data_IF_201723494278
#
_entry.id   IF_201723494278
#
_cell.length_a   1.000
_cell.length_b   1.000
_cell.length_c   1.000
_cell.angle_alpha   90.00
_cell.angle_beta   90.00
_cell.angle_gamma   90.00
#
_symmetry.space_group_name_H-M   'P 1'
#
loop_
_entity.id
_entity.type
_entity.pdbx_description
1 polymer ?
#
# COMPACT_ATOMS: atom_id res chain seq x y z
N UNK A 1 -16.32 7.64 -3.25
CA UNK A 1 -16.68 7.18 -2.34
C UNK A 1 -15.82 5.71 -2.49
N UNK A 2 -15.17 4.72 -1.52
CA UNK A 2 -14.77 3.63 -1.20
C UNK A 2 -14.74 2.92 -2.43
N UNK A 3 -16.04 2.53 -2.75
CA UNK A 3 -16.47 1.31 -3.41
C UNK A 3 -16.53 1.50 -5.09
N UNK A 4 -16.42 2.69 -5.33
CA UNK A 4 -15.80 3.42 -6.93
C UNK A 4 -14.53 3.05 -7.25
N UNK A 5 -13.35 2.83 -5.94
CA UNK A 5 -12.10 2.62 -6.20
C UNK A 5 -11.81 1.41 -5.67
N UNK A 6 -12.46 0.44 -4.88
CA UNK A 6 -11.86 -0.99 -4.51
C UNK A 6 -12.86 -1.78 -4.68
N UNK A 7 -14.17 -1.79 -5.22
CA UNK A 7 -15.45 -2.81 -5.15
C UNK A 7 -14.86 -3.77 -6.56
N UNK A 8 -14.80 -4.88 -6.39
CA UNK A 8 -14.81 -5.70 -7.53
C UNK A 8 -15.32 -5.23 -8.98
N UNK A 9 -16.16 -4.49 -8.39
CA UNK A 9 -17.26 -4.34 -9.96
C UNK A 9 -17.34 -2.77 -10.12
N UNK A 10 -16.24 -2.19 -9.11
CA UNK A 10 -16.25 -0.37 -9.04
C UNK A 10 -15.21 -0.39 -10.18
N UNK A 11 -15.83 0.78 -10.35
CA UNK A 11 -15.44 1.58 -12.04
C UNK A 11 -13.83 1.68 -12.42
N UNK A 12 -13.04 2.13 -11.21
CA UNK A 12 -11.65 2.53 -10.91
C UNK A 12 -10.99 1.15 -10.12
N UNK A 13 -11.26 -0.19 -9.70
CA UNK A 13 -10.65 -1.12 -9.53
C UNK A 13 -9.60 -1.68 -10.79
N UNK A 14 -8.20 -1.81 -10.18
CA UNK A 14 -7.10 -2.41 -10.98
C UNK A 14 -6.50 -0.69 -11.88
N UNK A 15 -7.24 0.30 -11.80
CA UNK A 15 -6.89 0.96 -12.39
C UNK A 15 -6.11 2.50 -11.57
N UNK A 16 -4.83 3.30 -12.09
CA UNK A 16 -4.08 3.64 -11.70
C UNK A 16 -4.78 5.41 -11.37
N UNK A 17 -4.70 5.39 -10.16
CA UNK A 17 -4.82 6.81 -10.02
C UNK A 17 -3.34 7.89 -9.49
N UNK A 18 -3.66 9.03 -10.64
CA UNK A 18 -2.40 9.65 -10.45
C UNK A 18 -1.87 9.92 -9.53
N UNK A 19 -0.48 10.07 -9.53
CA UNK A 19 0.29 10.36 -7.63
C UNK A 19 0.16 11.45 -7.39
N UNK A 20 -0.53 12.56 -8.53
CA UNK A 20 -0.27 14.18 -7.98
C UNK A 20 -1.92 13.99 -6.49
N UNK A 21 -2.93 12.99 -7.36
CA UNK A 21 -4.44 12.72 -6.78
C UNK A 21 -4.33 11.94 -5.66
N UNK A 22 -3.46 10.40 -5.57
CA UNK A 22 -3.23 9.67 -4.64
C UNK A 22 -2.61 10.06 -3.49
N UNK A 23 -1.27 11.13 -4.08
CA UNK A 23 -0.26 11.84 -2.69
C UNK A 23 0.30 10.86 -1.82
N UNK A 24 0.54 9.49 -1.97
CA UNK A 24 1.34 8.70 -1.63
C UNK A 24 2.69 8.65 -2.19
N UNK A 25 3.92 8.07 -0.87
CA UNK A 25 5.37 8.39 -1.38
C UNK A 25 5.30 7.79 -3.02
N UNK A 26 6.20 8.68 -3.20
CA UNK A 26 6.74 8.42 -4.95
C UNK A 26 7.86 7.90 -5.06
N UNK A 27 9.07 7.09 -4.12
CA UNK A 27 9.39 6.40 -4.25
C UNK A 27 9.70 5.23 -4.99
N UNK A 28 8.63 4.29 -4.92
CA UNK A 28 8.66 3.35 -5.67
C UNK A 28 8.63 4.11 -7.22
N UNK A 29 7.32 4.48 -7.46
CA UNK A 29 7.34 5.43 -8.41
C UNK A 29 8.29 5.95 -9.31
N UNK A 30 9.17 6.80 -9.05
CA UNK A 30 10.35 7.34 -9.63
C UNK A 30 11.60 6.72 -8.96
N UNK A 31 11.50 5.46 -8.85
CA UNK A 31 12.97 4.06 -9.10
C UNK A 31 12.56 3.59 -10.54
N UNK A 32 11.12 3.71 -11.03
CA UNK A 32 10.89 3.22 -12.16
C UNK A 32 11.21 3.95 -13.11
N UNK A 33 12.12 4.39 -13.87
CA UNK A 33 12.39 5.23 -15.03
C UNK A 33 12.01 4.73 -16.55
N UNK A 34 11.97 5.70 -17.47
CA UNK A 34 11.61 5.55 -18.96
C UNK A 34 12.57 4.47 -18.95
N UNK A 35 13.65 4.70 -18.69
CA UNK A 35 15.13 4.49 -19.83
C UNK A 35 15.26 2.80 -18.61
N UNK A 36 15.04 2.69 -17.51
CA UNK A 36 14.46 1.31 -16.96
C UNK A 36 13.86 0.14 -17.59
N UNK A 37 12.50 0.78 -18.04
CA UNK A 37 11.31 0.30 -18.54
C UNK A 37 12.21 -0.02 -20.28
N UNK A 38 12.47 0.74 -20.91
CA UNK A 38 13.50 0.61 -22.23
C UNK A 38 14.31 -0.55 -22.05
N UNK A 39 15.03 -0.55 -21.02
CA UNK A 39 15.86 -1.48 -20.84
C UNK A 39 15.60 -3.16 -20.40
N UNK A 40 14.36 -3.25 -19.81
CA UNK A 40 13.57 -4.36 -19.14
C UNK A 40 12.74 -4.82 -20.54
N UNK A 41 12.36 -3.70 -21.28
CA UNK A 41 12.03 -4.53 -22.60
C UNK A 41 12.77 -4.98 -24.22
N UNK A 42 13.99 -5.34 -23.83
CA UNK A 42 15.22 -5.48 -24.04
C UNK A 42 15.29 -7.22 -23.68
N UNK A 43 15.05 -7.44 -22.38
CA UNK A 43 15.32 -8.72 -21.64
C UNK A 43 14.79 -9.77 -22.77
N UNK A 44 15.31 -10.85 -23.03
CA UNK A 44 14.79 -11.93 -23.65
C UNK A 44 14.63 -11.84 -25.11
N UNK A 45 14.56 -10.94 -25.49
CA UNK A 45 14.53 -10.95 -27.10
C UNK A 45 14.70 -11.65 -28.00
N UNK A 46 16.05 -12.48 -27.85
CA UNK A 46 16.94 -13.64 -28.85
C UNK A 46 16.59 -15.08 -28.05
N UNK A 47 15.55 -14.98 -26.66
CA UNK A 47 15.05 -16.58 -26.27
C UNK A 47 13.57 -16.95 -26.77
N UNK A 48 13.78 -17.87 -27.34
CA UNK A 48 12.88 -18.73 -27.87
C UNK A 48 12.25 -19.84 -27.17
N UNK A 49 11.13 -20.34 -26.04
CA UNK A 49 10.90 -21.14 -25.29
C UNK A 49 9.61 -22.34 -25.77
N UNK A 50 9.83 -23.41 -26.46
CA UNK A 50 8.69 -23.72 -26.58
C UNK A 50 8.11 -23.57 -28.29
N UNK A 51 8.75 -22.83 -28.24
CA UNK A 51 7.66 -21.84 -29.75
C UNK A 51 7.61 -20.25 -29.58
N UNK A 52 7.76 -20.57 -28.18
CA UNK A 52 7.23 -18.92 -27.58
C UNK A 52 8.00 -18.05 -27.47
N UNK A 53 8.46 -16.51 -27.91
CA UNK A 53 8.99 -15.32 -27.61
C UNK A 53 9.29 -15.40 -26.39
N UNK A 54 9.94 -14.96 -25.85
CA UNK A 54 9.88 -15.19 -24.13
C UNK A 54 10.55 -13.60 -23.47
N UNK A 55 10.60 -13.04 -24.72
CA UNK A 55 10.64 -11.27 -24.54
C UNK A 55 10.11 -10.49 -23.39
N UNK A 56 10.69 -9.73 -22.97
CA UNK A 56 9.51 -9.13 -21.33
C UNK A 56 8.72 -7.76 -23.01
N UNK A 57 7.64 -7.72 -22.76
CA UNK A 57 6.46 -7.27 -23.53
C UNK A 57 5.83 -6.12 -23.01
N UNK A 58 5.00 -6.77 -21.64
CA UNK A 58 4.05 -6.18 -21.17
C UNK A 58 4.34 -5.34 -20.06
N UNK A 59 5.67 -4.38 -19.70
CA UNK A 59 6.08 -3.55 -18.55
C UNK A 59 5.66 -2.27 -18.92
N UNK A 60 5.11 -1.65 -18.13
CA UNK A 60 4.94 -0.21 -18.42
C UNK A 60 4.85 0.75 -17.35
N UNK A 61 5.46 1.74 -17.74
CA UNK A 61 5.48 3.07 -16.54
C UNK A 61 4.50 3.82 -16.69
N UNK A 62 3.69 3.65 -14.85
CA UNK A 62 2.88 4.52 -15.03
C UNK A 62 2.87 5.69 -14.46
N UNK A 63 1.86 6.66 -13.89
CA UNK A 63 2.48 7.43 -13.44
C UNK A 63 1.17 7.87 -11.81
N UNK A 64 1.33 6.65 -11.26
CA UNK A 64 0.51 6.33 -10.02
C UNK A 64 0.66 4.56 -9.57
N UNK A 65 -0.60 4.85 -8.29
CA UNK A 65 -0.58 3.40 -8.19
C UNK A 65 -1.86 2.91 -8.43
N UNK A 66 -1.85 1.55 -8.36
CA UNK A 66 -3.39 0.50 -9.05
C UNK A 66 -4.14 0.73 -7.73
N UNK A 67 -5.27 0.93 -7.56
CA UNK A 67 -6.69 0.79 -6.62
C UNK A 67 -6.28 -1.02 -6.67
N UNK A 68 -6.84 -1.70 -5.72
CA UNK A 68 -6.64 -3.17 -4.82
C UNK A 68 -7.85 -3.47 -4.60
N UNK A 69 -8.56 -4.00 -4.69
CA UNK A 69 -9.98 -4.52 -4.19
C UNK A 69 -9.89 -5.00 -2.31
N UNK A 70 -10.62 -4.61 -1.86
CA UNK A 70 -10.58 -4.43 -0.41
C UNK A 70 -11.16 -6.04 0.22
N UNK A 71 -10.62 -6.81 -0.45
CA UNK A 71 -11.32 -8.74 0.37
C UNK A 71 -10.00 -8.98 0.99
N UNK A 72 -10.63 -9.14 2.22
CA UNK A 72 -9.38 -9.88 3.26
C UNK A 72 -8.66 -8.38 3.66
N UNK A 73 -8.84 -7.13 3.59
CA UNK A 73 -8.22 -5.73 3.92
C UNK A 73 -7.90 -5.99 5.26
N UNK A 74 -8.59 -6.64 6.50
CA UNK A 74 -8.18 -6.42 7.30
C UNK A 74 -6.95 -6.99 7.64
N UNK A 75 -6.54 -8.36 7.09
CA UNK A 75 -5.50 -9.14 7.30
C UNK A 75 -4.61 -8.54 6.31
N UNK A 76 -4.62 -7.18 5.93
CA UNK A 76 -3.15 -6.91 4.49
C UNK A 76 -2.52 -5.82 5.70
N UNK A 77 -2.50 -5.60 6.84
CA UNK A 77 -1.78 -4.93 7.03
C UNK A 77 0.24 -4.74 7.35
N UNK A 78 0.72 -3.99 7.21
CA UNK A 78 0.71 -2.58 7.19
C UNK A 78 -0.16 -2.40 5.69
N UNK A 79 -0.16 -1.05 5.88
CA UNK A 79 -1.07 -0.02 4.69
C UNK A 79 -0.50 0.64 4.09
N UNK A 80 -0.82 0.77 2.73
CA UNK A 80 -0.64 1.80 1.57
C UNK A 80 1.11 0.73 0.98
N UNK A 81 1.48 1.04 -0.21
CA UNK A 81 1.99 0.56 -1.11
C UNK A 81 3.66 0.26 -0.62
N UNK A 82 3.95 0.64 0.30
CA UNK A 82 5.26 0.29 1.31
C UNK A 82 4.84 0.22 2.42
N UNK A 83 3.75 0.16 3.09
CA UNK A 83 3.52 -0.73 3.99
C UNK A 83 4.04 0.11 5.75
N UNK A 84 3.56 1.71 5.23
CA UNK A 84 4.29 2.67 6.23
C UNK A 84 3.21 3.37 6.91
N UNK A 85 1.68 2.74 6.78
CA UNK A 85 0.58 2.68 8.02
C UNK A 85 0.08 1.64 9.04
N UNK A 86 0.59 1.22 9.76
CA UNK A 86 0.60 -0.17 10.63
C UNK A 86 -0.72 -0.35 10.94
N UNK A 87 -2.00 0.52 11.00
CA UNK A 87 -3.30 -0.29 11.26
C UNK A 87 -4.79 0.82 10.42
N UNK A 88 -5.46 -0.19 9.99
CA UNK A 88 -6.87 0.55 9.30
C UNK A 88 -7.48 1.84 10.22
N UNK A 89 -6.91 1.94 11.52
CA UNK A 89 -7.73 3.13 11.80
C UNK A 89 -6.76 4.20 11.91
N UNK A 90 -5.19 4.29 12.01
CA UNK A 90 -4.28 5.19 11.79
C UNK A 90 -4.40 5.89 9.66
N UNK A 91 -4.45 4.35 8.98
CA UNK A 91 -4.70 4.94 7.37
C UNK A 91 -5.85 5.92 7.46
N UNK A 92 -7.01 5.78 8.12
CA UNK A 92 -8.32 6.70 8.46
C UNK A 92 -7.85 7.92 8.69
N UNK A 93 -6.82 8.07 9.67
CA UNK A 93 -6.93 9.40 10.59
C UNK A 93 -5.89 10.32 9.64
N UNK A 94 -5.92 11.90 9.62
CA UNK A 94 -4.69 12.73 9.12
C UNK A 94 -3.80 12.58 9.02
N UNK A 95 -2.55 12.63 7.74
CA UNK A 95 -1.36 11.85 7.79
C UNK A 95 -0.17 12.44 8.42
N UNK A 96 -0.94 13.69 9.59
CA UNK A 96 -0.24 14.15 10.72
C UNK A 96 -0.46 13.80 11.74
N UNK A 97 -1.00 12.68 11.98
CA UNK A 97 -1.60 11.90 13.50
C UNK A 97 -1.15 10.43 12.89
N UNK A 98 -0.77 10.42 11.61
CA UNK A 98 -0.09 8.82 11.79
C UNK A 98 1.02 8.67 12.44
N UNK A 99 1.52 7.28 13.12
CA UNK A 99 2.66 6.77 13.52
C UNK A 99 3.50 7.12 12.47
N UNK A 100 4.84 8.28 13.01
CA UNK A 100 5.88 8.51 12.40
C UNK A 100 7.26 7.67 12.32
N UNK A 101 7.34 7.01 13.58
CA UNK A 101 8.37 5.41 13.72
C UNK A 101 6.90 4.24 14.35
N UNK A 102 7.23 3.11 13.88
CA UNK A 102 6.67 2.13 14.41
C UNK A 102 7.62 0.74 14.30
N UNK A 103 7.09 -0.59 14.56
CA UNK A 103 8.02 -1.62 14.86
C UNK A 103 7.46 -2.64 13.72
N UNK A 104 7.96 -3.84 12.74
CA UNK A 104 7.61 -4.62 12.53
C UNK A 104 8.00 -5.88 12.21
N UNK A 105 7.27 -7.07 12.11
CA UNK A 105 7.52 -8.47 11.64
C UNK A 105 7.11 -8.97 13.22
N UNK A 106 5.74 -8.19 14.44
CA UNK A 106 5.70 -8.96 15.14
C UNK A 106 4.31 -9.43 15.06
N UNK A 107 3.85 -10.87 15.47
CA UNK A 107 2.68 -11.12 15.14
C UNK A 107 1.36 -11.18 16.04
N UNK A 108 1.79 -10.34 16.62
CA UNK A 108 0.30 -10.08 17.57
C UNK A 108 -0.72 -9.13 16.43
N UNK A 109 -1.68 -9.49 16.20
CA UNK A 109 -2.48 -8.30 15.96
C UNK A 109 -4.20 -7.57 16.83
N UNK A 110 -3.76 -6.75 16.22
CA UNK A 110 -4.96 -5.64 17.07
C UNK A 110 -6.13 -5.49 16.42
N UNK A 111 -7.34 -6.32 16.88
CA UNK A 111 -8.38 -6.27 15.97
C UNK A 111 -9.09 -5.07 16.38
N UNK A 112 -8.86 -4.08 17.34
CA UNK A 112 -9.45 -2.94 17.25
C UNK A 112 -9.11 -1.74 16.45
N UNK A 113 -7.94 -1.83 15.93
CA UNK A 113 -6.99 -1.26 14.87
C UNK A 113 -6.72 -1.73 13.66
N UNK A 114 -7.49 -3.00 13.39
CA UNK A 114 -6.90 -3.69 12.77
C UNK A 114 -5.91 -3.58 12.18
N UNK A 115 -4.62 -4.49 12.61
CA UNK A 115 -3.23 -4.09 11.73
C UNK A 115 -2.54 -4.77 13.08
N UNK A 116 -0.93 -4.86 12.75
CA UNK A 116 -0.36 -5.86 13.77
C UNK A 116 -0.20 -4.61 15.01
N UNK A 117 0.41 -5.11 15.90
CA UNK A 117 0.64 -4.59 17.13
C UNK A 117 2.38 -3.79 17.22
N UNK A 118 2.43 -2.60 16.80
CA UNK A 118 3.46 -1.64 16.59
C UNK A 118 4.54 -0.99 17.30
N UNK A 119 4.16 -1.24 18.49
CA UNK A 119 4.58 -0.22 19.62
C UNK A 119 5.77 -1.59 20.11
N UNK A 120 5.91 -2.47 19.86
CA UNK A 120 6.71 -3.67 20.78
C UNK A 120 8.10 -3.20 19.72
N UNK A 121 9.15 -2.78 19.96
CA UNK A 121 10.60 -2.98 19.88
C UNK A 121 11.56 -4.19 19.84
N UNK A 122 11.34 -5.01 21.17
CA UNK A 122 11.99 -6.11 21.21
C UNK A 122 10.99 -7.25 22.26
N UNK A 123 10.87 -8.19 21.96
CA UNK A 123 10.03 -9.58 23.01
C UNK A 123 10.74 -10.65 22.63
N UNK A 124 11.30 -11.35 23.83
CA UNK A 124 11.69 -12.75 24.12
C UNK A 124 12.79 -12.38 23.33
N UNK A 125 14.00 -11.64 23.13
CA UNK A 125 15.66 -11.63 22.97
C UNK A 125 15.28 -11.28 21.21
N UNK A 126 13.98 -10.92 20.52
CA UNK A 126 13.90 -11.08 19.26
C UNK A 126 13.61 -9.48 19.18
N UNK A 127 14.43 -8.36 18.21
CA UNK A 127 14.10 -7.32 17.57
C UNK A 127 13.63 -7.59 16.55
N UNK A 128 12.46 -6.28 16.77
CA UNK A 128 11.35 -5.88 15.45
C UNK A 128 12.39 -4.80 14.67
N UNK A 129 11.84 -5.04 13.58
CA UNK A 129 12.61 -3.69 12.58
C UNK A 129 11.50 -2.33 12.50
N UNK A 130 12.89 -1.57 13.32
CA UNK A 130 12.23 0.26 13.01
C UNK A 130 11.61 0.64 11.52
N UNK A 131 10.82 1.05 11.68
CA UNK A 131 10.09 1.52 10.32
C UNK A 131 10.06 3.14 10.72
N UNK A 132 11.13 3.63 9.87
CA UNK A 132 10.99 5.45 9.87
C UNK A 132 10.56 5.54 8.25
N UNK A 133 9.82 6.48 8.73
CA UNK A 133 8.45 7.17 8.14
C UNK A 133 9.12 8.74 7.09
N UNK A 134 9.68 9.27 7.67
CA UNK A 134 10.80 10.26 6.86
C UNK A 134 11.69 9.82 6.54
N UNK A 135 12.80 8.19 6.09
CA UNK A 135 13.42 7.49 5.13
C UNK A 135 12.81 8.04 3.81
N UNK A 136 13.85 7.87 2.87
CA UNK A 136 12.82 7.81 1.41
C UNK A 136 12.84 6.47 0.68
N UNK A 137 11.42 6.88 0.18
CA UNK A 137 10.53 5.55 0.36
C UNK A 137 9.56 5.42 1.15
N UNK A 138 9.74 5.68 2.13
CA UNK A 138 8.89 5.13 3.16
C UNK A 138 7.47 5.83 3.64
N UNK A 139 7.50 7.33 3.30
CA UNK A 139 6.33 8.32 3.47
C UNK A 139 5.33 7.52 3.99
N UNK A 140 4.27 7.96 4.87
CA UNK A 140 3.12 7.63 5.34
C UNK A 140 2.12 8.79 4.98
N UNK A 141 2.33 9.57 3.60
CA UNK A 141 1.09 10.82 3.64
C UNK A 141 0.41 10.32 2.46
N UNK A 142 -0.58 11.29 1.87
CA UNK A 142 -1.57 10.62 0.94
C UNK A 142 -2.70 9.53 1.08
N UNK A 143 -2.90 9.04 0.40
CA UNK A 143 -4.53 8.66 0.34
C UNK A 143 -5.74 9.30 1.47
N UNK A 144 -6.24 10.76 1.27
CA UNK A 144 -6.94 10.98 2.31
C UNK A 144 -8.36 10.76 2.01
N UNK A 145 -8.77 10.39 1.80
CA UNK A 145 -10.31 9.40 1.34
C UNK A 145 -10.83 9.11 2.78
N UNK A 146 -11.80 9.61 3.71
CA UNK A 146 -12.22 9.26 4.67
C UNK A 146 -11.41 9.93 5.95
N UNK A 147 -10.42 10.74 5.77
CA UNK A 147 -9.88 11.32 7.10
C UNK A 147 -10.37 12.24 7.34
N UNK A 148 -12.06 12.62 6.64
CA UNK A 148 -12.99 14.04 7.68
C UNK A 148 -13.81 13.28 7.89
N UNK A 149 -14.14 12.36 7.79
CA UNK A 149 -15.52 11.15 8.81
C UNK A 149 -15.11 11.78 10.06
N UNK A 150 -16.52 11.77 10.75
CA UNK A 150 -16.65 11.78 12.33
C UNK A 150 -16.33 10.44 12.51
N UNK A 151 -15.77 10.18 14.16
CA UNK A 151 -15.31 9.40 14.97
C UNK A 151 -16.15 8.06 15.00
N UNK A 152 -17.76 8.39 14.54
CA UNK A 152 -18.64 6.88 14.40
C UNK A 152 -18.48 6.29 13.00
N UNK A 153 -18.57 6.86 12.51
CA UNK A 153 -18.30 6.93 10.95
C UNK A 153 -17.37 6.08 10.45
N UNK A 154 -15.95 6.59 11.32
CA UNK A 154 -14.70 5.44 10.76
C UNK A 154 -14.48 4.69 11.41
N UNK A 155 -15.46 4.44 13.05
CA UNK A 155 -15.37 3.42 13.69
C UNK A 155 -16.38 2.39 12.87
N UNK A 156 -17.68 2.53 12.26
CA UNK A 156 -18.29 1.77 11.62
C UNK A 156 -18.01 1.49 10.17
N UNK A 157 -17.18 2.36 9.91
CA UNK A 157 -16.20 1.76 8.38
C UNK A 157 -15.16 0.65 8.56
N UNK A 158 -14.57 0.51 9.86
CA UNK A 158 -13.51 -0.16 10.18
C UNK A 158 -14.08 -1.14 10.45
N UNK A 159 -15.27 -1.16 11.18
CA UNK A 159 -16.23 -2.73 11.20
C UNK A 159 -16.69 -3.86 10.18
N UNK A 160 -17.13 -2.48 9.13
CA UNK A 160 -17.56 -3.04 8.13
C UNK A 160 -16.52 -3.70 7.26
N UNK A 161 -15.42 -2.99 6.47
CA UNK A 161 -13.69 -3.33 6.37
C UNK A 161 -13.42 -4.54 7.11
N UNK A 162 -13.72 -5.47 8.47
CA UNK A 162 -13.46 -6.38 8.88
C UNK A 162 -14.15 -7.80 8.06
N UNK A 163 -15.28 -7.17 7.32
CA UNK A 163 -16.46 -7.98 7.21
C UNK A 163 -15.90 -8.50 5.33
N UNK A 164 -14.66 -7.72 4.90
CA UNK A 164 -14.65 -7.65 3.75
C UNK A 164 -13.33 -8.66 3.41
#
# INVERSE_FOLDING_TARGET
NCASCHAFDGAKVGTVVPIEEIGTDRGRLDSYTYEFLSNQNTLFTDITYKGEDQRFQNFRKTNGYANMPLDGIWLRAPYLHNGSVPTLKDLLAAPDNRPQEFYRGYDVFDRDKVGFVSDVAEEQGKQYFKFDTKLPGNSNSGHLYGIDLDSKDKEALVEYLKTL
#
